data_IF_584774401405
#
_entry.id   IF_584774401405
#
_cell.length_a   1.000
_cell.length_b   1.000
_cell.length_c   1.000
_cell.angle_alpha   90.00
_cell.angle_beta   90.00
_cell.angle_gamma   90.00
#
_symmetry.space_group_name_H-M   'P 1'
#
loop_
_entity.id
_entity.type
_entity.pdbx_description
1 polymer ?
#
# COMPACT_ATOMS: atom_id res chain seq x y z
N UNK A 1 21.44 25.49 26.34
CA UNK A 1 20.19 26.13 25.92
C UNK A 1 19.10 25.62 25.12
N UNK A 2 17.96 24.98 25.57
CA UNK A 2 17.66 23.55 25.72
C UNK A 2 16.00 24.46 24.37
N UNK A 3 15.82 24.40 23.50
CA UNK A 3 15.52 24.50 22.25
C UNK A 3 14.27 23.80 22.64
N UNK A 4 13.17 24.42 22.76
CA UNK A 4 11.69 23.72 23.29
C UNK A 4 11.26 23.06 22.01
N UNK A 5 10.81 22.51 21.06
CA UNK A 5 10.10 22.06 20.04
C UNK A 5 8.68 22.61 20.56
N UNK A 6 8.63 23.38 20.05
CA UNK A 6 6.84 24.18 20.02
C UNK A 6 5.89 22.98 19.46
N UNK A 7 4.75 22.24 19.91
CA UNK A 7 4.23 21.62 19.52
C UNK A 7 2.65 22.33 19.11
N UNK A 8 2.83 21.82 17.89
CA UNK A 8 1.36 22.34 16.90
C UNK A 8 2.04 21.10 15.53
N UNK A 9 1.16 20.02 15.32
CA UNK A 9 0.97 19.31 14.70
C UNK A 9 -0.46 19.61 13.87
N UNK A 10 -0.47 20.22 12.78
CA UNK A 10 -1.52 20.62 12.13
C UNK A 10 -2.60 19.57 12.14
N UNK A 11 -3.87 20.05 12.60
CA UNK A 11 -5.13 18.98 12.72
C UNK A 11 -4.88 18.15 10.87
N UNK A 12 -5.30 17.22 11.04
CA UNK A 12 -5.56 16.48 9.82
C UNK A 12 -6.46 17.12 9.20
N UNK A 13 -6.47 17.63 8.21
CA UNK A 13 -7.47 18.23 6.94
C UNK A 13 -8.04 16.81 6.39
N UNK A 14 -9.14 16.65 5.98
CA UNK A 14 -9.87 15.76 5.21
C UNK A 14 -9.21 15.31 4.15
N UNK A 15 -8.64 14.32 3.82
CA UNK A 15 -7.80 13.82 2.78
C UNK A 15 -9.05 14.12 2.00
N UNK A 16 -8.82 14.87 0.97
CA UNK A 16 -9.76 14.70 -0.48
C UNK A 16 -10.13 13.51 -0.83
N UNK A 17 -10.77 13.29 -1.47
CA UNK A 17 -11.01 11.62 -1.60
C UNK A 17 -11.19 11.48 -2.74
N UNK A 18 -10.27 12.98 -3.85
CA UNK A 18 -9.98 12.80 -5.35
C UNK A 18 -9.86 11.32 -5.23
N UNK A 19 -9.77 10.59 -6.49
CA UNK A 19 -9.18 9.29 -7.09
C UNK A 19 -8.08 9.80 -7.96
N UNK A 20 -7.27 8.81 -7.99
CA UNK A 20 -5.88 9.44 -9.55
C UNK A 20 -6.45 9.44 -11.04
N UNK A 21 -5.98 10.72 -11.14
CA UNK A 21 -6.73 10.76 -12.29
C UNK A 21 -6.42 10.25 -13.33
N UNK A 22 -5.47 9.08 -13.19
CA UNK A 22 -5.28 8.10 -14.55
C UNK A 22 -6.28 7.12 -14.55
N UNK A 23 -7.34 7.01 -13.85
CA UNK A 23 -8.41 5.96 -13.35
C UNK A 23 -9.76 6.38 -14.16
N UNK A 24 -9.45 7.81 -14.61
CA UNK A 24 -10.72 8.54 -15.22
C UNK A 24 -10.64 8.05 -17.36
N UNK A 25 -9.54 8.22 -18.22
CA UNK A 25 -9.40 7.54 -18.99
C UNK A 25 -8.41 6.58 -19.31
N UNK A 26 -8.55 5.02 -20.39
CA UNK A 26 -7.62 4.57 -20.69
C UNK A 26 -7.50 3.03 -19.73
N UNK A 27 -6.94 1.96 -20.75
CA UNK A 27 -7.08 0.68 -20.04
C UNK A 27 -6.16 0.40 -18.13
N UNK A 28 -6.99 -0.12 -17.76
CA UNK A 28 -6.21 -0.07 -16.30
C UNK A 28 -5.42 -1.65 -15.70
N UNK A 29 -4.74 -2.08 -15.11
CA UNK A 29 -4.28 -3.51 -14.65
C UNK A 29 -5.84 -3.82 -13.71
N UNK A 30 -5.87 -5.03 -13.99
CA UNK A 30 -6.74 -5.99 -13.35
C UNK A 30 -6.50 -5.87 -11.53
N UNK A 31 -5.24 -5.76 -11.54
CA UNK A 31 -4.30 -6.02 -10.06
C UNK A 31 -3.19 -5.38 -10.12
N UNK A 32 -3.47 -4.47 -8.88
CA UNK A 32 -2.68 -3.38 -8.04
C UNK A 32 -1.90 -4.03 -7.06
N UNK A 33 -0.97 -4.47 -6.92
CA UNK A 33 0.04 -5.27 -5.25
C UNK A 33 0.94 -4.13 -5.05
N UNK A 34 0.41 -4.12 -3.47
CA UNK A 34 1.64 -3.23 -3.01
C UNK A 34 2.44 -4.05 -2.52
N UNK A 35 3.65 -3.96 -1.74
CA UNK A 35 4.73 -3.50 -0.74
C UNK A 35 4.04 -3.63 0.71
N UNK A 36 4.49 -3.16 1.82
CA UNK A 36 4.35 -2.55 2.59
C UNK A 36 5.54 -1.99 3.01
N UNK A 37 5.96 -2.02 3.73
CA UNK A 37 7.50 -1.19 4.20
C UNK A 37 7.72 -0.29 3.37
N UNK A 38 7.88 1.11 4.14
CA UNK A 38 8.45 2.02 3.00
C UNK A 38 7.28 2.35 1.59
N UNK A 39 6.32 1.32 1.40
CA UNK A 39 5.76 1.65 0.19
C UNK A 39 4.07 2.04 0.97
N UNK A 40 3.36 1.32 1.78
CA UNK A 40 1.90 1.71 1.92
C UNK A 40 2.54 2.39 3.75
N UNK A 41 3.84 2.46 4.14
CA UNK A 41 3.77 2.80 5.37
C UNK A 41 5.68 3.75 6.18
N UNK A 42 5.82 4.47 6.56
CA UNK A 42 7.54 5.36 6.07
C UNK A 42 7.98 4.43 7.27
N UNK A 43 8.21 3.00 7.29
CA UNK A 43 8.96 2.24 8.58
C UNK A 43 8.71 -0.06 7.96
N UNK A 44 10.41 -0.41 8.62
CA UNK A 44 9.97 -1.46 8.60
C UNK A 44 9.40 -1.94 9.85
N UNK A 45 8.13 -2.67 9.54
CA UNK A 45 7.53 -2.91 10.41
C UNK A 45 8.19 -4.27 11.32
N UNK A 46 8.94 -4.89 10.93
CA UNK A 46 9.68 -5.83 12.03
C UNK A 46 11.11 -5.71 12.57
N UNK A 47 11.13 -3.92 12.03
CA UNK A 47 12.38 -3.24 12.77
C UNK A 47 11.88 -2.66 13.69
N UNK A 48 11.32 -1.45 13.40
CA UNK A 48 10.82 -0.09 14.77
C UNK A 48 9.63 -0.02 15.06
N UNK A 49 8.87 -1.13 14.95
CA UNK A 49 7.80 -1.44 15.97
C UNK A 49 7.93 -2.56 17.33
N UNK A 50 7.65 -1.80 18.25
CA UNK A 50 7.61 -2.74 19.06
C UNK A 50 6.19 -3.56 19.89
N UNK A 51 5.88 -4.37 19.50
CA UNK A 51 4.59 -4.56 20.32
C UNK A 51 3.95 -4.93 21.48
N UNK A 52 3.10 -5.22 22.17
CA UNK A 52 1.78 -5.06 20.94
C UNK A 52 1.41 -3.76 20.93
N UNK A 53 0.82 -3.53 19.50
CA UNK A 53 -0.04 -2.15 19.02
C UNK A 53 -1.25 -2.57 19.24
N UNK A 54 -1.48 -0.89 19.60
CA UNK A 54 -2.76 -0.77 20.10
C UNK A 54 -3.47 0.64 19.15
N UNK A 55 -4.49 0.83 18.31
CA UNK A 55 -5.12 1.61 17.46
C UNK A 55 -5.57 2.88 18.07
N UNK A 56 -5.65 3.99 17.54
CA UNK A 56 -5.90 4.77 18.04
C UNK A 56 -7.24 5.09 18.13
N UNK A 57 -7.90 6.37 18.73
CA UNK A 57 -9.59 5.76 19.41
C UNK A 57 -10.49 6.27 17.68
N UNK A 58 -8.96 6.98 16.56
CA UNK A 58 -10.00 6.96 15.53
C UNK A 58 -9.50 6.22 14.33
N UNK A 59 -8.58 5.16 14.79
CA UNK A 59 -7.96 3.91 13.83
C UNK A 59 -7.31 4.84 12.46
N UNK A 60 -6.85 5.80 12.69
CA UNK A 60 -5.86 6.57 11.62
C UNK A 60 -4.30 6.69 11.95
N UNK A 61 -4.04 5.64 12.91
CA UNK A 61 -3.06 5.20 13.54
C UNK A 61 -3.01 4.25 14.70
N UNK A 62 -1.77 3.69 14.98
CA UNK A 62 -1.75 2.50 15.66
C UNK A 62 -0.34 2.89 16.66
N UNK A 63 -0.43 2.57 18.01
CA UNK A 63 1.02 2.98 19.23
C UNK A 63 1.19 1.46 19.27
N UNK A 64 2.55 1.64 19.44
CA UNK A 64 3.57 0.28 19.97
C UNK A 64 3.29 0.36 21.59
N UNK A 65 4.06 -0.57 21.87
CA UNK A 65 4.74 -0.52 23.70
C UNK A 65 5.38 0.63 24.31
N UNK A 66 6.05 1.10 23.22
CA UNK A 66 7.03 2.19 23.49
C UNK A 66 6.49 3.57 23.26
N UNK A 67 5.17 3.60 23.03
CA UNK A 67 4.45 4.81 22.88
C UNK A 67 4.58 5.57 20.99
N UNK A 68 5.57 4.88 20.23
CA UNK A 68 5.53 5.57 18.93
C UNK A 68 4.58 5.27 17.97
N UNK A 69 4.34 5.93 17.53
CA UNK A 69 2.88 6.05 16.41
C UNK A 69 3.18 5.60 14.82
N UNK A 70 2.48 4.89 14.38
CA UNK A 70 2.45 4.13 12.95
C UNK A 70 1.60 4.56 11.93
N UNK A 71 1.56 5.08 11.20
CA UNK A 71 0.43 5.39 10.22
C UNK A 71 0.32 5.01 8.77
N UNK A 72 0.37 5.04 7.70
CA UNK A 72 -0.05 4.55 6.54
C UNK A 72 0.86 5.94 5.85
N UNK A 73 1.31 6.12 4.84
CA UNK A 73 1.43 7.23 4.29
C UNK A 73 -0.40 8.00 3.70
N UNK A 74 0.22 9.65 4.11
CA UNK A 74 -0.84 10.05 4.26
C UNK A 74 -2.10 9.87 3.14
N UNK A 75 -1.69 9.91 1.74
CA UNK A 75 -2.68 9.16 0.47
C UNK A 75 -3.24 7.83 0.18
N UNK A 76 -2.43 6.90 1.12
CA UNK A 76 -3.11 5.62 0.92
C UNK A 76 -4.17 5.08 1.10
N UNK A 77 -5.09 5.84 2.45
CA UNK A 77 -6.17 5.29 2.76
C UNK A 77 -7.12 5.76 1.29
N UNK A 78 -6.75 6.95 0.55
CA UNK A 78 -7.56 7.62 -0.37
C UNK A 78 -7.89 6.53 -1.25
N UNK A 79 -6.44 6.05 -1.72
CA UNK A 79 -5.56 5.30 -2.53
C UNK A 79 -6.05 3.87 -3.29
N UNK A 80 -6.26 2.80 -1.97
CA UNK A 80 -7.43 1.70 -1.79
C UNK A 80 -8.26 1.79 -1.82
N UNK A 81 -9.09 3.09 -1.08
CA UNK A 81 -10.78 3.31 -1.46
C UNK A 81 -10.80 3.47 -2.88
N UNK A 82 -10.36 4.66 -3.60
CA UNK A 82 -10.40 4.43 -4.90
C UNK A 82 -10.67 3.13 -5.83
N UNK A 83 -9.33 2.53 -5.07
CA UNK A 83 -9.18 1.24 -6.14
C UNK A 83 -10.34 0.26 -6.16
N UNK A 84 -10.53 -0.09 -4.86
CA UNK A 84 -11.98 -0.91 -4.86
C UNK A 84 -13.01 -0.52 -5.39
N UNK A 85 -13.29 1.36 -5.42
CA UNK A 85 -14.93 2.07 -6.00
C UNK A 85 -14.61 1.80 -7.59
N UNK A 86 -13.62 1.31 -8.43
CA UNK A 86 -13.24 1.32 -9.85
C UNK A 86 -12.99 -0.41 -9.73
N UNK A 87 -13.28 -0.98 -8.60
CA UNK A 87 -13.25 -2.74 -8.72
C UNK A 87 -12.11 -3.07 -9.42
N UNK A 88 -10.91 -2.40 -9.07
CA UNK A 88 -9.38 -2.95 -9.02
C UNK A 88 -8.95 -3.68 -8.15
N UNK A 89 -8.62 -5.10 -8.31
CA UNK A 89 -8.14 -6.19 -7.09
C UNK A 89 -7.17 -4.99 -6.71
N UNK A 90 -6.77 -5.51 -4.92
CA UNK A 90 -5.56 -5.17 -4.46
C UNK A 90 -5.17 -6.76 -3.80
N UNK A 91 -3.61 -6.61 -3.86
CA UNK A 91 -3.00 -7.48 -3.44
C UNK A 91 -1.83 -6.37 -2.79
N UNK A 92 -1.13 -7.79 -1.50
CA UNK A 92 0.02 -7.47 -0.75
C UNK A 92 0.98 -8.68 -1.35
N UNK A 93 2.53 -7.91 -1.51
CA UNK A 93 3.56 -8.63 -1.23
C UNK A 93 4.44 -8.43 -0.41
N UNK A 94 4.48 -8.90 0.62
CA UNK A 94 6.12 -8.33 1.68
C UNK A 94 6.55 -9.50 1.97
N UNK A 95 7.74 -9.17 1.96
CA UNK A 95 8.90 -9.98 2.61
C UNK A 95 9.17 -9.83 3.99
N UNK A 96 8.57 -9.04 4.85
CA UNK A 96 8.69 -8.81 6.06
C UNK A 96 8.77 -10.32 7.52
N UNK A 97 9.60 -10.17 8.26
CA UNK A 97 10.05 -11.45 8.87
C UNK A 97 8.72 -10.93 9.98
N UNK A 98 8.24 -10.03 10.09
CA UNK A 98 7.33 -10.34 11.54
C UNK A 98 5.79 -10.33 10.70
N UNK A 99 5.51 -11.01 9.96
CA UNK A 99 4.20 -11.57 8.94
C UNK A 99 2.66 -11.33 9.45
N UNK A 100 2.72 -11.56 10.77
CA UNK A 100 1.71 -11.87 11.77
C UNK A 100 1.29 -10.18 12.11
N UNK A 101 2.68 -9.28 12.48
CA UNK A 101 2.76 -7.78 12.53
C UNK A 101 2.30 -7.02 11.82
N UNK A 102 2.44 -7.66 10.69
CA UNK A 102 2.51 -7.10 8.91
C UNK A 102 0.93 -6.83 9.22
N UNK A 103 0.26 -8.00 9.34
CA UNK A 103 -1.35 -8.41 8.95
C UNK A 103 -2.04 -7.31 10.19
N UNK A 104 -1.19 -7.84 11.08
CA UNK A 104 -1.79 -6.53 12.72
C UNK A 104 -1.69 -5.62 12.10
N UNK A 105 -1.23 -4.60 11.98
CA UNK A 105 -0.87 -3.28 11.08
C UNK A 105 -1.98 -2.90 10.34
N UNK A 106 -2.64 -3.90 9.11
CA UNK A 106 -3.41 -3.67 8.02
C UNK A 106 -4.73 -4.10 8.97
N UNK A 107 -5.09 -4.53 10.08
CA UNK A 107 -6.12 -4.87 11.07
C UNK A 107 -6.50 -3.34 11.56
N UNK A 108 -5.53 -3.22 12.06
CA UNK A 108 -5.67 -1.97 13.48
C UNK A 108 -6.15 -0.70 12.40
N UNK A 109 -5.50 -0.37 11.41
CA UNK A 109 -5.21 1.00 10.56
C UNK A 109 -7.02 0.59 9.79
N UNK A 110 -7.91 1.64 9.83
CA UNK A 110 -9.20 2.06 9.33
C UNK A 110 -9.35 3.07 8.31
N UNK A 111 -9.86 2.90 6.67
CA UNK A 111 -9.95 4.04 5.68
C UNK A 111 -11.23 4.23 5.93
N UNK A 112 -11.59 5.44 5.94
CA UNK A 112 -12.72 6.08 5.66
C UNK A 112 -13.46 6.13 3.99
N UNK A 113 -15.02 5.77 3.85
CA UNK A 113 -15.59 5.88 2.89
C UNK A 113 -15.68 7.53 2.59
N UNK A 114 -16.70 7.71 1.45
CA UNK A 114 -16.90 9.35 1.30
C UNK A 114 -17.88 9.51 2.25
N UNK A 115 -18.87 8.52 2.72
CA UNK A 115 -19.97 8.86 3.68
C UNK A 115 -19.11 8.69 5.27
N UNK A 116 -17.89 8.45 5.20
CA UNK A 116 -17.20 8.35 6.56
C UNK A 116 -16.99 7.42 7.64
N UNK A 117 -17.29 6.24 6.60
CA UNK A 117 -17.94 5.03 7.22
C UNK A 117 -16.51 4.28 7.43
N UNK A 118 -16.08 3.43 8.45
CA UNK A 118 -14.70 3.17 8.48
C UNK A 118 -14.37 1.81 8.45
N UNK A 119 -13.30 0.98 7.36
CA UNK A 119 -13.63 -0.65 7.24
C UNK A 119 -11.51 -0.48 7.65
N UNK A 120 -11.44 -2.11 7.91
CA UNK A 120 -10.03 -1.94 8.35
C UNK A 120 -9.46 -2.19 6.94
N UNK A 121 -8.38 -1.91 7.04
CA UNK A 121 -7.17 -1.86 5.61
C UNK A 121 -7.06 -2.76 4.86
N UNK A 122 -6.82 -4.16 6.24
CA UNK A 122 -6.79 -5.11 5.47
C UNK A 122 -8.00 -5.93 4.36
N UNK A 123 -8.66 -5.09 4.44
CA UNK A 123 -10.46 -5.70 3.83
C UNK A 123 -10.27 -4.88 2.50
N UNK A 124 -9.35 -4.48 2.19
CA UNK A 124 -9.21 -3.84 1.05
C UNK A 124 -8.07 -4.78 0.18
N UNK A 125 -7.68 -5.89 0.59
CA UNK A 125 -6.97 -6.55 0.25
C UNK A 125 -7.36 -8.08 -0.38
N UNK A 126 -7.80 -8.38 -0.95
CA UNK A 126 -7.92 -10.07 -1.61
C UNK A 126 -6.84 -10.89 -1.54
N UNK A 127 -5.91 -10.57 -1.73
CA UNK A 127 -5.04 -11.46 -2.07
C UNK A 127 -3.46 -10.67 -0.84
N UNK A 128 -3.04 -11.70 0.26
CA UNK A 128 -1.93 -11.41 0.83
C UNK A 128 -0.54 -12.79 0.92
N UNK A 129 0.29 -11.88 0.39
CA UNK A 129 1.31 -13.01 0.44
C UNK A 129 2.42 -11.86 1.22
N UNK A 130 2.36 -11.72 2.73
CA UNK A 130 3.32 -11.58 4.00
C UNK A 130 4.04 -12.53 4.47
N UNK A 131 5.11 -12.73 4.04
CA UNK A 131 6.12 -13.73 4.82
C UNK A 131 7.41 -13.83 4.00
N UNK A 132 8.78 -13.83 4.80
CA UNK A 132 10.40 -13.89 4.09
C UNK A 132 10.01 -14.59 2.93
N UNK A 133 10.79 -13.82 1.91
CA UNK A 133 11.16 -14.88 0.65
C UNK A 133 11.55 -13.62 -0.64
N UNK A 134 11.53 -14.73 -1.79
CA UNK A 134 11.26 -14.11 -2.71
C UNK A 134 10.22 -13.64 -3.19
N UNK A 135 9.89 -11.98 -3.89
CA UNK A 135 9.10 -11.80 -4.48
C UNK A 135 8.51 -12.50 -5.58
N UNK A 136 9.46 -13.22 -6.58
CA UNK A 136 8.38 -14.04 -7.55
C UNK A 136 8.00 -15.39 -6.89
N UNK A 137 8.66 -15.60 -5.88
CA UNK A 137 7.24 -16.89 -5.81
C UNK A 137 5.93 -16.31 -4.71
N UNK A 138 6.13 -15.13 -4.48
CA UNK A 138 5.13 -14.24 -3.60
C UNK A 138 3.83 -14.30 -5.18
N UNK A 139 4.15 -13.24 -6.30
CA UNK A 139 3.64 -13.29 -7.24
C UNK A 139 3.23 -14.64 -7.93
N UNK A 140 4.08 -15.90 -8.38
CA UNK A 140 3.43 -16.90 -8.80
C UNK A 140 2.21 -17.90 -7.50
N UNK A 141 2.05 -17.06 -6.34
CA UNK A 141 0.76 -17.36 -5.75
C UNK A 141 -0.32 -16.76 -5.85
N UNK A 142 -0.04 -15.31 -6.10
CA UNK A 142 -0.78 -14.48 -6.44
C UNK A 142 -1.44 -14.49 -7.94
N UNK A 143 -0.92 -14.97 -8.99
CA UNK A 143 -0.89 -15.34 -9.88
C UNK A 143 -1.83 -16.25 -10.11
N UNK A 144 -1.51 -17.50 -9.06
CA UNK A 144 -2.45 -18.82 -8.92
C UNK A 144 -4.09 -18.23 -8.25
N UNK A 145 -3.99 -18.08 -7.22
CA UNK A 145 -5.03 -17.07 -6.53
C UNK A 145 -6.10 -15.87 -7.34
N UNK A 146 -5.29 -15.48 -8.15
CA UNK A 146 -6.17 -14.22 -8.69
C UNK A 146 -7.04 -14.90 -9.89
N UNK A 147 -5.71 -15.75 -10.91
CA UNK A 147 -6.01 -16.02 -12.01
C UNK A 147 -6.16 -15.20 -13.21
N UNK A 148 -5.37 -14.14 -12.35
CA UNK A 148 -5.14 -13.01 -13.60
C UNK A 148 -3.81 -13.22 -14.60
N UNK A 149 -3.55 -12.74 -15.68
CA UNK A 149 -2.21 -12.92 -16.18
C UNK A 149 -1.18 -11.65 -15.67
N UNK A 150 0.11 -11.91 -15.59
CA UNK A 150 1.15 -11.34 -15.16
C UNK A 150 1.19 -9.94 -15.48
N UNK A 151 0.76 -9.69 -17.10
CA UNK A 151 0.60 -9.00 -17.53
C UNK A 151 -0.48 -7.50 -17.32
N UNK A 152 -1.94 -8.18 -16.81
CA UNK A 152 -2.66 -7.70 -16.12
C UNK A 152 -2.33 -6.92 -14.76
N UNK A 153 -1.17 -7.66 -14.44
CA UNK A 153 -0.79 -6.79 -12.56
C UNK A 153 -0.01 -5.39 -13.04
N UNK A 154 0.25 -4.62 -12.04
CA UNK A 154 0.97 -3.41 -11.45
C UNK A 154 1.56 -3.70 -10.40
N UNK A 155 2.67 -3.79 -9.82
CA UNK A 155 3.22 -3.95 -9.04
C UNK A 155 4.19 -2.60 -8.21
N UNK A 156 3.97 -1.73 -7.19
CA UNK A 156 4.57 -0.73 -6.38
C UNK A 156 5.92 -1.54 -5.10
N UNK A 157 6.83 -0.92 -5.34
CA UNK A 157 7.25 -1.79 -4.43
C UNK A 157 8.80 -0.49 -4.30
N UNK A 158 9.39 -0.11 -2.61
CA UNK A 158 10.73 1.03 -2.61
C UNK A 158 11.66 0.31 -3.39
N UNK A 159 12.32 -0.92 -3.22
CA UNK A 159 13.37 -1.91 -2.73
C UNK A 159 13.76 -2.56 -4.87
N UNK A 160 14.24 -1.77 -5.29
CA UNK A 160 14.54 -2.17 -6.51
C UNK A 160 14.96 -3.53 -7.08
N UNK A 161 15.67 -4.30 -5.83
CA UNK A 161 16.12 -5.35 -6.31
C UNK A 161 14.91 -6.49 -6.81
N UNK A 162 13.43 -6.02 -6.02
CA UNK A 162 12.41 -6.30 -6.39
C UNK A 162 11.68 -6.59 -7.99
N UNK A 163 12.61 -5.52 -8.83
CA UNK A 163 12.27 -5.63 -10.05
C UNK A 163 12.73 -6.72 -11.12
N UNK A 164 12.84 -7.95 -10.39
CA UNK A 164 12.87 -8.83 -11.08
C UNK A 164 11.33 -9.76 -11.13
N UNK A 165 10.53 -9.56 -10.41
CA UNK A 165 9.38 -10.19 -10.97
C UNK A 165 8.60 -9.57 -12.23
N UNK A 166 9.39 -8.82 -12.69
CA UNK A 166 8.71 -7.88 -14.41
C UNK A 166 9.44 -9.39 -15.36
N UNK A 167 10.20 -9.80 -14.88
CA UNK A 167 10.35 -11.58 -15.57
C UNK A 167 9.34 -12.64 -16.09
N UNK A 168 8.63 -12.19 -14.92
CA UNK A 168 7.05 -12.61 -15.18
C UNK A 168 6.10 -11.99 -15.66
N UNK A 169 6.36 -10.90 -16.56
CA UNK A 169 5.25 -10.16 -17.52
C UNK A 169 4.97 -9.21 -16.61
N UNK A 170 4.61 -8.95 -15.38
CA UNK A 170 4.52 -8.06 -14.45
C UNK A 170 5.00 -6.58 -14.63
N UNK A 171 4.17 -5.75 -14.66
CA UNK A 171 4.88 -4.60 -14.57
C UNK A 171 5.27 -3.72 -12.83
N UNK A 172 6.55 -3.90 -12.87
CA UNK A 172 7.22 -2.90 -11.54
C UNK A 172 7.60 -1.66 -11.45
N UNK A 173 6.69 -0.89 -10.50
CA UNK A 173 6.53 1.02 -10.36
C UNK A 173 7.51 1.08 -9.37
N UNK A 174 8.74 1.65 -9.05
CA UNK A 174 9.75 1.83 -7.92
C UNK A 174 9.47 2.92 -7.17
N UNK A 175 8.69 3.46 -6.31
CA UNK A 175 8.70 4.09 -5.21
C UNK A 175 9.81 4.61 -4.47
N UNK A 176 9.55 5.61 -3.75
CA UNK A 176 10.72 6.54 -3.34
C UNK A 176 10.60 6.49 -1.72
N UNK A 177 9.45 7.29 -1.61
CA UNK A 177 9.00 7.82 -0.81
C UNK A 177 7.48 7.52 -0.27
N UNK A 178 7.15 6.28 -0.37
CA UNK A 178 5.97 5.85 -0.06
C UNK A 178 5.01 5.90 -1.41
N UNK A 179 3.89 5.47 -1.43
CA UNK A 179 3.16 5.66 -2.26
C UNK A 179 2.24 6.79 -2.37
N UNK A 180 2.07 7.56 -3.61
CA UNK A 180 0.75 8.63 -3.50
C UNK A 180 0.25 8.58 -4.71
N UNK A 181 -0.60 9.63 -4.63
CA UNK A 181 -1.71 9.43 -6.22
C UNK A 181 -0.57 9.97 -7.65
N UNK A 182 0.50 10.29 -7.36
CA UNK A 182 0.77 10.52 -8.39
C UNK A 182 2.48 9.41 -8.55
N UNK A 183 2.50 8.54 -7.90
CA UNK A 183 3.38 7.78 -8.12
C UNK A 183 2.03 6.37 -8.42
N UNK A 184 0.82 6.17 -8.28
CA UNK A 184 -0.17 5.58 -8.88
C UNK A 184 -0.35 6.21 -10.27
N UNK A 185 -0.61 7.08 -10.84
CA UNK A 185 -0.49 7.72 -11.83
C UNK A 185 0.58 7.44 -13.26
N UNK A 186 1.55 7.46 -12.45
CA UNK A 186 3.52 7.12 -12.96
C UNK A 186 3.19 5.89 -13.20
N UNK A 187 2.89 5.02 -12.18
CA UNK A 187 3.05 3.30 -12.63
C UNK A 187 1.67 2.90 -13.67
N UNK A 188 0.79 3.84 -13.58
CA UNK A 188 -0.61 3.25 -14.51
C UNK A 188 0.38 3.66 -16.54
N UNK A 189 0.47 4.52 -15.93
CA UNK A 189 1.36 5.50 -17.27
C UNK A 189 2.36 3.96 -18.03
N UNK A 190 3.49 4.07 -16.61
CA UNK A 190 3.98 3.23 -17.17
C UNK A 190 3.48 1.55 -17.74
N UNK A 191 2.91 1.23 -17.13
CA UNK A 191 2.25 -0.25 -17.26
C UNK A 191 1.24 -0.16 -18.44
N UNK A 192 0.38 1.23 -18.85
CA UNK A 192 -0.61 1.04 -20.37
C UNK A 192 0.69 1.49 -21.26
N UNK A 193 2.21 1.82 -21.15
CA UNK A 193 3.18 1.95 -22.43
C UNK A 193 4.02 0.51 -22.72
N UNK A 194 3.78 -0.05 -21.44
CA UNK A 194 4.63 -1.44 -21.66
C UNK A 194 3.64 -2.07 -22.42
N UNK A 195 2.33 -2.08 -22.21
CA UNK A 195 0.86 -2.70 -23.35
C UNK A 195 0.65 -2.58 -24.27
N UNK A 196 1.19 -1.50 -24.57
CA UNK A 196 0.72 -0.71 -26.17
C UNK A 196 -1.20 -0.29 -25.44
N UNK A 197 -1.26 -0.03 -24.73
CA UNK A 197 -2.31 1.02 -24.10
C UNK A 197 -2.72 2.69 -24.15
N UNK A 198 -1.16 3.36 -24.64
CA UNK A 198 -1.16 4.39 -24.81
C UNK A 198 -2.74 5.22 -25.92
#
# INVERSE_FOLDING_TARGET
MVKKLSKDAPAAESSSISPPSSFEEGALPKLIVFDLDYTLWPFWVDTHVTPPLKASADHSSAKDRTGENFAFYYEVPSILYSLRERGIKVGAASRTSAPDLGREMLRLLHIADAEGKKRKAIEYFEYLEIYPGSKITHFTKLQKASGLAYEDMLFFDDEARNRNVETLGVTMHLVRDGVDKAEINNGIKAWRKRHGHE
#
